data_IF_638027302036
#
_entry.id   IF_638027302036
#
_cell.length_a   1.000
_cell.length_b   1.000
_cell.length_c   1.000
_cell.angle_alpha   90.00
_cell.angle_beta   90.00
_cell.angle_gamma   90.00
#
_symmetry.space_group_name_H-M   'P 1'
#
loop_
_entity.id
_entity.type
_entity.pdbx_description
1 polymer ?
#
# COMPACT_ATOMS: atom_id res chain seq x y z
N UNK A 1 41.63 -12.57 -8.45
CA UNK A 1 40.43 -12.07 -7.41
C UNK A 1 39.94 -11.20 -7.77
N UNK A 2 38.80 -11.16 -7.82
CA UNK A 2 37.86 -9.90 -8.20
C UNK A 2 36.89 -9.93 -6.74
N UNK A 3 37.52 -8.70 -6.63
CA UNK A 3 36.67 -8.13 -4.82
C UNK A 3 35.05 -7.73 -5.66
N UNK A 4 34.70 -9.05 -4.20
CA UNK A 4 32.69 -8.57 -4.22
C UNK A 4 32.09 -7.71 -3.96
N UNK A 5 33.28 -6.49 -3.14
CA UNK A 5 32.36 -5.60 -1.85
C UNK A 5 31.84 -4.69 -2.33
N UNK A 6 30.83 -4.85 -3.31
CA UNK A 6 29.82 -3.51 -3.09
C UNK A 6 28.35 -3.68 -4.31
N UNK A 7 27.57 -4.82 -3.90
CA UNK A 7 26.29 -4.54 -4.09
C UNK A 7 25.13 -4.44 -3.29
N UNK A 8 25.39 -3.31 -2.51
CA UNK A 8 24.14 -2.65 -1.89
C UNK A 8 23.44 -2.47 -2.66
N UNK A 9 22.30 -3.38 -2.45
CA UNK A 9 21.26 -3.08 -3.40
C UNK A 9 20.40 -2.62 -3.19
N UNK A 10 20.50 -1.08 -4.06
CA UNK A 10 19.53 -0.14 -4.61
C UNK A 10 18.09 -0.86 -5.06
N UNK A 11 17.05 -1.37 -4.18
CA UNK A 11 15.72 -1.51 -3.69
C UNK A 11 15.34 -0.08 -3.84
N UNK A 12 13.97 -0.08 -4.52
CA UNK A 12 13.47 1.49 -4.27
C UNK A 12 13.86 1.58 -2.92
N UNK A 13 14.58 2.81 -2.79
CA UNK A 13 14.05 3.80 -1.11
C UNK A 13 12.68 3.64 -1.52
N UNK A 14 11.74 3.08 -0.38
CA UNK A 14 10.62 3.53 -0.39
C UNK A 14 10.25 4.75 0.46
N UNK A 15 10.41 5.32 0.09
CA UNK A 15 10.56 6.85 1.29
C UNK A 15 9.21 6.83 1.36
N UNK A 16 9.34 6.79 3.00
CA UNK A 16 8.11 7.19 3.66
C UNK A 16 7.26 7.84 2.97
N UNK A 17 6.05 7.98 3.05
CA UNK A 17 5.24 9.22 2.29
C UNK A 17 4.74 9.18 3.68
N UNK A 18 4.34 10.51 3.52
CA UNK A 18 3.69 11.43 4.60
C UNK A 18 2.26 10.86 5.12
N UNK A 19 1.94 10.73 6.01
CA UNK A 19 0.49 9.98 5.91
C UNK A 19 -1.06 10.91 5.61
N UNK A 20 -1.82 10.48 4.84
CA UNK A 20 -2.93 11.04 3.94
C UNK A 20 -4.12 10.17 4.65
N UNK A 21 -4.92 11.16 4.61
CA UNK A 21 -6.46 10.56 4.80
C UNK A 21 -6.65 10.10 3.66
N UNK A 22 -7.73 8.88 3.23
CA UNK A 22 -7.60 8.38 1.81
C UNK A 22 -9.09 7.18 1.99
N UNK A 23 -9.68 7.00 0.77
CA UNK A 23 -11.06 6.30 1.25
C UNK A 23 -10.41 5.24 0.56
N UNK A 24 -10.44 4.18 1.36
CA UNK A 24 -10.05 2.65 1.31
C UNK A 24 -11.09 1.85 0.81
N UNK A 25 -11.09 1.02 -0.25
CA UNK A 25 -12.28 -0.01 -0.27
C UNK A 25 -11.82 -1.49 -1.20
N UNK A 26 -12.15 -2.60 -0.25
CA UNK A 26 -11.87 -3.62 -0.21
C UNK A 26 -12.25 -4.26 -1.45
N UNK A 27 -11.85 -4.87 -2.67
CA UNK A 27 -11.84 -5.42 -3.82
C UNK A 27 -12.04 -7.29 -3.55
N UNK A 28 -12.95 -7.75 -3.04
CA UNK A 28 -12.29 -9.09 -2.60
C UNK A 28 -12.56 -9.66 -3.74
N UNK A 29 -13.03 -9.68 -5.39
CA UNK A 29 -12.41 -10.28 -6.17
C UNK A 29 -11.41 -10.44 -7.43
N UNK A 30 -10.94 -8.86 -7.37
CA UNK A 30 -9.69 -8.68 -7.75
C UNK A 30 -8.65 -8.79 -6.57
N UNK A 31 -8.93 -8.84 -5.52
CA UNK A 31 -7.70 -9.52 -4.00
C UNK A 31 -7.16 -8.41 -4.15
N UNK A 32 -7.72 -6.79 -4.24
CA UNK A 32 -6.70 -5.73 -3.95
C UNK A 32 -7.40 -4.90 -3.20
N UNK A 33 -6.89 -3.92 -3.07
CA UNK A 33 -7.73 -2.39 -1.90
C UNK A 33 -7.43 -1.49 -3.46
N UNK A 34 -8.60 -0.51 -3.10
CA UNK A 34 -8.94 0.49 -4.40
C UNK A 34 -8.61 1.94 -3.48
N UNK A 35 -7.60 2.55 -3.86
CA UNK A 35 -7.81 4.16 -3.05
C UNK A 35 -7.96 5.36 -3.54
N UNK A 36 -9.19 5.80 -3.12
CA UNK A 36 -9.55 7.25 -3.36
C UNK A 36 -9.21 8.70 -2.47
N UNK A 37 -9.28 9.48 -3.08
CA UNK A 37 -8.94 10.48 -2.38
C UNK A 37 -10.18 10.84 -1.25
N UNK A 38 -11.26 10.35 -1.62
CA UNK A 38 -12.33 10.52 -0.63
C UNK A 38 -13.80 9.84 -0.82
N UNK A 39 -14.91 9.55 -0.07
CA UNK A 39 -16.06 8.96 -0.34
C UNK A 39 -16.73 9.31 -1.49
N UNK A 40 -16.92 10.22 -1.45
CA UNK A 40 -18.04 10.83 -2.73
C UNK A 40 -17.28 10.12 -4.16
N UNK A 41 -16.04 9.72 -4.34
CA UNK A 41 -15.03 9.33 -5.54
C UNK A 41 -15.24 7.85 -5.59
N UNK A 42 -15.41 7.35 -4.50
CA UNK A 42 -15.22 6.15 -3.97
C UNK A 42 -17.24 5.84 -4.80
N UNK A 43 -17.84 6.36 -4.47
CA UNK A 43 -19.12 5.84 -4.59
C UNK A 43 -19.46 6.34 -6.21
N UNK A 44 -18.75 7.06 -6.86
CA UNK A 44 -18.99 7.59 -8.25
C UNK A 44 -18.41 6.59 -9.51
N UNK A 45 -19.29 5.66 -10.11
CA UNK A 45 -18.71 4.20 -10.50
C UNK A 45 -18.05 4.87 -11.76
N UNK A 46 -17.90 6.20 -12.22
CA UNK A 46 -16.92 6.94 -13.57
C UNK A 46 -15.72 7.16 -13.01
N UNK A 47 -15.68 7.58 -11.89
CA UNK A 47 -14.02 7.48 -11.29
C UNK A 47 -13.49 6.59 -11.34
N UNK A 48 -11.83 6.04 -11.29
CA UNK A 48 -10.96 5.55 -10.94
C UNK A 48 -10.55 5.67 -9.94
N UNK A 49 -9.90 4.63 -9.40
CA UNK A 49 -8.79 4.75 -8.22
C UNK A 49 -8.03 5.60 -8.28
N UNK A 50 -7.22 6.47 -7.84
CA UNK A 50 -6.28 6.97 -7.27
C UNK A 50 -4.78 6.04 -7.62
N UNK A 51 -5.01 4.67 -6.89
CA UNK A 51 -4.13 3.56 -6.98
C UNK A 51 -4.13 2.53 -6.33
N UNK A 52 -3.80 1.08 -6.61
CA UNK A 52 -4.50 -0.33 -6.36
C UNK A 52 -3.03 -0.57 -5.37
N UNK A 53 -3.54 -1.48 -4.18
CA UNK A 53 -2.24 -2.05 -3.66
C UNK A 53 -2.87 -3.70 -3.73
N UNK A 54 -2.24 -4.55 -4.28
CA UNK A 54 -2.61 -5.53 -5.20
C UNK A 54 -2.15 -6.63 -3.70
N UNK A 55 -2.91 -7.59 -3.40
CA UNK A 55 -3.02 -8.36 -1.92
C UNK A 55 -2.69 -10.31 -2.12
N UNK A 56 -2.45 -10.01 -2.84
CA UNK A 56 -1.87 -11.52 -3.41
C UNK A 56 -0.21 -12.05 -3.15
N UNK A 57 -0.38 -12.59 -1.93
CA UNK A 57 0.81 -12.85 -1.11
C UNK A 57 1.10 -11.88 -0.14
N UNK A 58 -0.01 -10.67 0.43
CA UNK A 58 0.66 -10.15 1.25
C UNK A 58 0.17 -10.48 2.77
N UNK A 59 0.71 -9.64 3.70
CA UNK A 59 0.98 -9.91 4.96
C UNK A 59 0.24 -8.97 5.88
N UNK A 60 -0.72 -8.89 6.97
CA UNK A 60 -1.15 -8.16 7.46
C UNK A 60 -0.75 -8.12 9.00
N UNK A 61 -0.17 -7.40 9.52
CA UNK A 61 0.53 -7.21 11.03
C UNK A 61 -0.31 -5.99 11.99
N UNK A 62 -0.84 -6.44 12.81
CA UNK A 62 -1.39 -5.22 14.15
C UNK A 62 -0.56 -4.65 14.36
N UNK A 63 -0.18 -3.26 14.53
CA UNK A 63 0.62 -2.79 15.06
C UNK A 63 0.40 -2.22 16.42
N UNK A 64 0.89 -3.13 17.99
CA UNK A 64 0.57 -3.00 19.06
C UNK A 64 0.51 -1.98 19.70
N UNK A 65 2.19 -0.78 19.17
CA UNK A 65 2.32 0.25 19.73
C UNK A 65 1.15 1.31 19.18
N UNK A 66 0.32 1.35 18.15
CA UNK A 66 0.20 2.05 17.76
C UNK A 66 -1.50 1.75 17.62
N UNK A 67 -2.45 2.36 18.49
CA UNK A 67 -4.04 2.07 18.37
C UNK A 67 -4.71 1.79 17.15
N UNK A 68 -5.27 0.91 16.86
CA UNK A 68 -6.22 0.98 15.37
C UNK A 68 -5.48 0.80 14.17
N UNK A 69 -3.77 0.53 14.59
CA UNK A 69 -3.15 0.67 13.25
C UNK A 69 -2.93 -1.12 12.67
N UNK A 70 -2.59 -1.17 11.47
CA UNK A 70 -1.75 -2.46 10.77
C UNK A 70 -1.27 -1.95 9.97
N UNK A 71 -0.31 -3.04 9.24
CA UNK A 71 0.81 -2.96 8.30
C UNK A 71 0.59 -4.01 7.45
N UNK A 72 0.11 -3.54 6.16
CA UNK A 72 0.37 -4.07 5.04
C UNK A 72 1.86 -4.68 4.60
N UNK A 73 2.22 -5.93 3.99
CA UNK A 73 3.62 -6.04 3.94
C UNK A 73 4.24 -6.91 2.66
#
# INVERSE_FOLDING_TARGET
MLDQSKVFGKGPLFTRRKGRKEWVVLDNEGLQLLVFQDEDSANNPKRDPTYTVPLANASFTIEPEIPSAFSIL
#
